data_IF_574194359038
#
_entry.id   IF_574194359038
#
_cell.length_a   1.000
_cell.length_b   1.000
_cell.length_c   1.000
_cell.angle_alpha   90.00
_cell.angle_beta   90.00
_cell.angle_gamma   90.00
#
_symmetry.space_group_name_H-M   'P 1'
#
loop_
_entity.id
_entity.type
_entity.pdbx_description
1 polymer ?
#
# COMPACT_ATOMS: atom_id res chain seq x y z
N UNK A 1 44.97 -8.56 33.23
CA UNK A 1 44.39 -9.52 32.33
C UNK A 1 45.63 -9.83 31.12
N UNK A 2 45.40 -11.33 31.55
CA UNK A 2 46.36 -12.03 30.40
C UNK A 2 45.61 -12.25 29.12
N UNK A 3 45.68 -12.10 27.83
CA UNK A 3 45.45 -12.44 26.90
C UNK A 3 45.20 -13.99 26.83
N UNK A 4 44.25 -14.94 25.99
CA UNK A 4 44.24 -16.50 25.65
C UNK A 4 44.09 -16.26 24.64
N UNK A 5 44.90 -16.97 23.75
CA UNK A 5 44.39 -16.92 21.86
C UNK A 5 44.57 -18.86 21.69
N UNK A 6 43.96 -18.45 21.03
CA UNK A 6 43.59 -19.98 20.31
C UNK A 6 43.76 -19.98 18.68
N UNK A 7 44.55 -20.61 18.33
CA UNK A 7 44.78 -20.93 17.01
C UNK A 7 44.47 -22.62 16.18
N UNK A 8 43.88 -22.07 15.41
CA UNK A 8 43.63 -23.54 14.97
C UNK A 8 43.69 -23.57 12.82
N UNK A 9 44.75 -24.78 12.81
CA UNK A 9 45.34 -24.44 11.42
C UNK A 9 44.39 -25.20 10.30
N UNK A 10 43.72 -26.19 11.11
CA UNK A 10 42.52 -27.01 10.15
C UNK A 10 41.17 -26.84 10.05
N UNK A 11 40.66 -27.25 11.13
CA UNK A 11 39.31 -27.13 11.86
C UNK A 11 38.96 -27.31 13.24
N UNK A 12 37.92 -27.12 13.45
CA UNK A 12 37.72 -26.85 14.91
C UNK A 12 36.45 -27.13 15.03
N UNK A 13 35.29 -28.45 15.42
CA UNK A 13 34.62 -28.96 15.98
C UNK A 13 33.53 -28.33 17.77
N UNK A 14 33.11 -28.10 17.92
CA UNK A 14 32.12 -27.87 19.32
C UNK A 14 30.93 -28.56 19.20
N UNK A 15 30.81 -29.80 19.94
CA UNK A 15 29.61 -30.39 20.42
C UNK A 15 29.37 -30.10 21.78
N UNK A 16 28.12 -29.84 21.78
CA UNK A 16 27.74 -29.31 23.56
C UNK A 16 26.30 -30.46 23.76
N UNK A 17 26.29 -30.82 24.66
CA UNK A 17 24.91 -32.12 25.12
C UNK A 17 23.90 -31.21 25.46
N UNK A 18 24.11 -30.27 25.97
CA UNK A 18 22.72 -29.60 27.16
C UNK A 18 23.04 -28.45 26.83
N UNK A 19 23.99 -27.26 27.57
CA UNK A 19 23.42 -25.82 27.15
C UNK A 19 24.89 -25.14 26.68
N UNK A 20 25.01 -24.19 26.10
CA UNK A 20 26.30 -23.26 25.65
C UNK A 20 25.78 -21.61 25.84
N UNK A 21 26.55 -21.21 26.44
CA UNK A 21 26.58 -19.66 26.54
C UNK A 21 27.67 -18.84 26.30
N UNK A 22 27.49 -17.81 25.93
CA UNK A 22 28.82 -17.03 25.03
C UNK A 22 28.61 -15.66 25.95
N UNK A 23 29.60 -15.39 27.01
CA UNK A 23 29.32 -14.10 27.78
C UNK A 23 30.50 -12.92 26.70
N UNK A 24 30.49 -11.87 26.53
CA UNK A 24 30.97 -11.25 26.08
C UNK A 24 31.05 -10.09 26.73
N UNK A 25 32.59 -9.17 27.36
CA UNK A 25 32.57 -8.00 27.87
C UNK A 25 32.96 -7.12 27.19
N UNK A 26 33.40 -6.89 26.16
CA UNK A 26 33.92 -5.99 25.30
C UNK A 26 33.52 -5.81 23.37
N UNK A 27 33.52 -6.60 22.84
CA UNK A 27 33.56 -6.94 21.69
C UNK A 27 33.57 -8.32 20.82
N UNK A 28 32.43 -8.47 20.02
CA UNK A 28 32.48 -9.91 19.25
C UNK A 28 32.57 -9.33 17.90
N UNK A 29 33.25 -10.28 17.17
CA UNK A 29 33.64 -10.03 15.86
C UNK A 29 33.68 -11.34 15.06
N UNK A 30 32.77 -11.57 14.46
CA UNK A 30 33.25 -12.88 13.82
C UNK A 30 33.10 -12.69 12.16
N UNK A 31 33.82 -13.32 11.41
CA UNK A 31 34.22 -12.28 9.73
C UNK A 31 34.00 -14.42 9.47
N UNK A 32 33.23 -14.74 8.55
CA UNK A 32 33.16 -15.92 7.62
C UNK A 32 33.58 -15.37 6.11
N UNK A 33 34.73 -16.24 5.80
CA UNK A 33 35.99 -15.87 4.25
C UNK A 33 34.30 -16.92 3.44
N UNK A 34 33.36 -17.50 3.45
CA UNK A 34 32.91 -18.29 2.42
C UNK A 34 31.43 -18.65 2.69
N UNK A 35 31.05 -19.17 3.81
CA UNK A 35 29.52 -20.04 3.25
C UNK A 35 29.13 -20.03 5.46
N UNK A 36 28.14 -18.91 5.70
CA UNK A 36 27.48 -19.47 6.80
C UNK A 36 25.85 -19.99 6.71
N UNK A 37 26.03 -21.35 7.69
CA UNK A 37 24.36 -21.86 8.07
C UNK A 37 23.94 -21.86 9.47
N UNK A 38 22.72 -21.74 9.84
CA UNK A 38 22.16 -21.84 10.89
C UNK A 38 20.93 -22.18 11.03
N UNK A 39 20.63 -23.43 11.93
CA UNK A 39 19.42 -24.20 12.04
C UNK A 39 18.93 -24.01 13.13
N UNK A 40 17.93 -23.82 14.09
CA UNK A 40 17.23 -23.55 14.88
C UNK A 40 15.89 -24.51 15.05
N UNK A 41 15.94 -25.32 15.98
CA UNK A 41 15.29 -26.39 16.45
C UNK A 41 13.63 -25.67 16.92
N UNK A 42 13.89 -24.79 18.04
CA UNK A 42 13.03 -23.93 18.09
C UNK A 42 12.89 -22.60 18.24
N UNK A 43 12.57 -21.94 19.19
CA UNK A 43 12.79 -20.47 19.06
C UNK A 43 14.18 -19.62 18.86
N UNK A 44 14.07 -18.70 18.18
CA UNK A 44 15.20 -17.49 18.50
C UNK A 44 15.10 -16.33 18.22
N UNK A 45 16.09 -15.64 19.89
CA UNK A 45 15.16 -14.34 19.94
C UNK A 45 16.44 -13.38 19.40
N UNK A 46 16.05 -12.77 19.08
CA UNK A 46 17.48 -11.12 18.96
C UNK A 46 16.96 -9.78 19.19
N UNK A 47 17.86 -9.90 20.61
CA UNK A 47 17.82 -7.95 21.33
C UNK A 47 18.73 -7.72 20.73
N UNK A 48 18.31 -6.20 20.71
CA UNK A 48 19.68 -5.57 19.93
C UNK A 48 19.70 -3.79 20.57
N UNK A 49 20.51 -3.46 22.00
CA UNK A 49 19.95 -2.31 22.74
C UNK A 49 20.65 -1.16 21.83
N UNK A 50 20.70 -1.06 20.82
CA UNK A 50 21.26 -0.01 20.22
C UNK A 50 21.10 0.12 18.44
N UNK A 51 21.82 -0.19 17.36
CA UNK A 51 21.58 -0.04 15.95
C UNK A 51 21.65 -1.53 15.39
N UNK A 52 21.15 -1.45 14.53
CA UNK A 52 20.94 -2.77 13.22
C UNK A 52 21.61 -2.50 12.17
N UNK A 53 22.47 -2.53 11.77
CA UNK A 53 23.14 -1.91 10.29
C UNK A 53 23.31 -3.64 9.43
N UNK A 54 22.61 -3.75 8.22
CA UNK A 54 22.93 -4.68 7.91
C UNK A 54 23.12 -4.67 6.09
N UNK A 55 24.09 -5.21 5.06
CA UNK A 55 24.01 -4.88 3.72
C UNK A 55 24.18 -6.30 3.21
N UNK A 56 23.35 -6.64 2.52
CA UNK A 56 23.66 -7.75 1.31
C UNK A 56 23.60 -7.58 0.31
N UNK A 57 24.51 -7.81 -0.19
CA UNK A 57 25.12 -7.75 -2.20
C UNK A 57 24.78 -8.55 -2.86
N UNK A 58 23.83 -9.65 -2.74
CA UNK A 58 23.17 -9.87 -3.75
C UNK A 58 21.57 -10.37 -2.99
N UNK A 59 21.03 -11.42 -3.21
CA UNK A 59 19.72 -11.25 -3.11
C UNK A 59 18.91 -11.57 -1.64
N UNK A 60 17.77 -10.62 -0.79
CA UNK A 60 17.55 -11.36 0.47
C UNK A 60 16.20 -11.89 -0.04
N UNK A 61 15.95 -13.30 0.36
CA UNK A 61 15.01 -14.38 0.20
C UNK A 61 14.00 -14.74 2.13
N UNK A 62 13.10 -14.15 2.37
CA UNK A 62 12.72 -14.33 3.13
C UNK A 62 11.16 -14.88 3.34
N UNK A 63 11.09 -16.12 3.88
CA UNK A 63 9.49 -16.65 3.66
C UNK A 63 9.21 -16.99 5.11
N UNK A 64 8.47 -16.12 5.38
CA UNK A 64 7.07 -16.20 6.90
C UNK A 64 6.14 -17.45 6.48
N UNK A 65 5.91 -18.48 7.48
CA UNK A 65 4.41 -19.40 7.29
C UNK A 65 3.57 -19.18 8.00
N UNK A 66 4.00 -18.40 9.55
CA UNK A 66 3.02 -17.80 10.23
C UNK A 66 2.52 -16.36 9.44
N UNK A 67 2.72 -15.54 11.13
CA UNK A 67 2.66 -14.15 10.73
C UNK A 67 3.70 -12.96 10.88
N UNK A 68 3.66 -12.12 9.86
CA UNK A 68 4.90 -11.31 9.92
C UNK A 68 4.32 -10.07 10.75
N UNK A 69 4.51 -9.77 11.89
CA UNK A 69 4.50 -8.00 12.34
C UNK A 69 5.55 -7.01 12.61
N UNK A 70 5.44 -5.85 12.02
CA UNK A 70 6.89 -5.03 11.78
C UNK A 70 5.93 -3.46 13.02
N UNK A 71 6.79 -3.21 13.78
CA UNK A 71 6.44 -1.77 14.29
C UNK A 71 7.32 -0.98 14.59
N UNK A 72 7.36 -0.14 13.35
CA UNK A 72 8.39 1.28 13.46
C UNK A 72 7.51 2.42 14.07
N UNK A 73 8.25 3.07 15.63
CA UNK A 73 7.88 3.68 15.99
C UNK A 73 8.25 5.22 15.76
N UNK A 74 8.98 5.38 14.79
CA UNK A 74 9.25 6.56 14.03
C UNK A 74 8.99 6.24 11.98
N UNK A 75 10.30 6.85 11.90
CA UNK A 75 10.14 6.65 10.33
C UNK A 75 10.31 5.67 9.86
N UNK A 76 9.84 5.04 8.24
CA UNK A 76 10.32 3.71 7.86
C UNK A 76 10.34 4.38 5.99
N UNK A 77 11.64 4.47 5.79
CA UNK A 77 11.87 4.77 4.52
C UNK A 77 12.34 3.51 3.76
N UNK A 78 11.13 3.38 2.29
CA UNK A 78 11.76 2.25 1.77
C UNK A 78 11.66 2.88 0.41
N UNK A 79 13.09 2.58 -0.03
CA UNK A 79 13.25 2.87 -1.60
C UNK A 79 13.55 1.66 -2.54
N UNK A 80 12.69 1.69 -3.32
CA UNK A 80 12.75 0.76 -4.83
C UNK A 80 13.43 0.99 -6.14
N UNK A 81 14.67 0.79 -6.71
CA UNK A 81 15.01 1.41 -8.12
C UNK A 81 14.39 0.85 -9.30
N UNK A 82 13.57 0.02 -9.27
CA UNK A 82 12.38 -1.42 -10.03
C UNK A 82 11.17 -1.35 -10.14
N UNK A 83 10.68 -2.20 -9.46
CA UNK A 83 9.53 -2.93 -9.03
C UNK A 83 9.11 -3.00 -7.62
N UNK A 84 8.00 -2.63 -7.27
CA UNK A 84 7.45 -3.03 -5.53
C UNK A 84 6.12 -3.72 -6.32
N UNK A 85 5.78 -4.52 -5.86
CA UNK A 85 5.07 -5.45 -5.91
C UNK A 85 4.02 -6.19 -4.60
N UNK A 86 2.68 -5.71 -4.67
CA UNK A 86 2.48 -5.83 -3.44
C UNK A 86 0.92 -6.80 -3.78
N UNK A 87 0.59 -8.28 -3.13
CA UNK A 87 -0.23 -9.03 -3.72
C UNK A 87 -1.15 -9.22 -1.75
N UNK A 88 -2.20 -9.60 -1.77
CA UNK A 88 -2.91 -10.19 -1.10
C UNK A 88 -4.42 -11.05 -1.63
N UNK A 89 -4.57 -12.17 -0.66
CA UNK A 89 -5.89 -12.57 -1.23
C UNK A 89 -7.06 -12.09 -0.54
N UNK A 90 -6.93 -11.45 0.73
CA UNK A 90 -8.38 -10.85 1.02
C UNK A 90 -8.15 -9.45 1.29
N UNK A 91 -7.35 -8.65 1.99
CA UNK A 91 -7.71 -6.73 1.95
C UNK A 91 -5.74 -6.49 2.54
N UNK A 92 -5.82 -5.00 1.89
CA UNK A 92 -5.11 -4.25 1.93
C UNK A 92 -5.74 -3.23 2.62
N UNK A 93 -5.38 -2.73 3.92
CA UNK A 93 -5.46 -1.63 4.62
C UNK A 93 -4.38 -0.57 4.91
N UNK A 94 -5.05 0.76 4.32
CA UNK A 94 -4.00 1.74 4.24
C UNK A 94 -4.58 2.89 4.98
N UNK A 95 -3.95 3.51 6.05
CA UNK A 95 -4.36 4.34 7.45
C UNK A 95 -3.20 5.96 7.32
N UNK A 96 -3.63 6.84 7.22
CA UNK A 96 -2.42 7.99 7.60
C UNK A 96 -3.63 8.69 8.55
N UNK A 97 -3.38 9.46 9.85
CA UNK A 97 -3.79 10.10 10.47
C UNK A 97 -3.46 11.76 9.57
N UNK A 98 -2.72 12.13 8.78
CA UNK A 98 -2.50 13.21 8.09
C UNK A 98 -2.54 13.19 6.62
N UNK A 99 -1.93 12.81 5.81
CA UNK A 99 -1.94 12.43 4.59
C UNK A 99 -1.72 11.31 4.05
N UNK A 100 -2.46 10.94 2.78
CA UNK A 100 -1.42 10.01 1.66
C UNK A 100 -1.46 10.45 0.52
N UNK A 101 -0.42 10.73 0.14
CA UNK A 101 0.04 11.51 -1.14
C UNK A 101 0.52 10.16 -1.92
N UNK A 102 -0.08 10.27 -3.42
CA UNK A 102 0.30 9.31 -4.83
C UNK A 102 0.41 10.07 -5.42
N UNK A 103 1.63 9.99 -6.55
CA UNK A 103 2.28 9.98 -7.47
C UNK A 103 2.49 9.56 -8.09
N UNK A 104 2.47 9.95 -10.07
CA UNK A 104 2.87 8.87 -10.86
C UNK A 104 3.29 9.90 -12.16
N UNK A 105 4.66 9.95 -12.89
CA UNK A 105 4.52 10.61 -13.84
C UNK A 105 4.19 10.14 -15.05
N UNK A 106 4.00 9.23 -14.89
CA UNK A 106 3.30 8.50 -16.18
C UNK A 106 1.90 7.97 -16.09
N UNK A 107 1.49 7.23 -15.18
CA UNK A 107 -0.04 6.80 -15.17
C UNK A 107 -0.73 6.51 -13.86
N UNK A 108 -1.74 6.96 -12.98
CA UNK A 108 -2.34 6.06 -12.04
C UNK A 108 -3.69 5.52 -12.36
N UNK A 109 -3.54 3.74 -11.80
CA UNK A 109 -4.49 3.38 -12.22
C UNK A 109 -5.57 2.82 -10.90
N UNK A 110 -6.81 2.46 -10.83
CA UNK A 110 -7.50 2.16 -10.16
C UNK A 110 -8.52 1.78 -10.07
N UNK A 111 -8.51 -0.26 -10.13
CA UNK A 111 -9.40 -0.60 -10.75
C UNK A 111 -10.34 -1.82 -9.78
N UNK A 112 -11.18 -1.72 -9.94
CA UNK A 112 -12.24 -2.66 -8.93
C UNK A 112 -13.64 -3.44 -9.87
N UNK A 113 -14.02 -4.17 -9.29
CA UNK A 113 -15.20 -5.40 -10.04
C UNK A 113 -16.16 -5.04 -9.74
N UNK A 114 -16.33 -4.46 -8.36
CA UNK A 114 -17.87 -4.24 -7.45
C UNK A 114 -18.07 -2.76 -7.49
N UNK A 115 -17.11 -2.62 -6.83
CA UNK A 115 -17.46 -1.06 -6.34
C UNK A 115 -16.16 -0.28 -6.05
N UNK A 116 -16.10 1.16 -6.33
CA UNK A 116 -15.41 2.06 -6.20
C UNK A 116 -15.92 3.27 -4.87
N UNK A 117 -15.56 3.99 -3.96
CA UNK A 117 -16.11 4.62 -3.40
C UNK A 117 -14.79 5.73 -2.79
N UNK A 118 -15.66 7.22 -3.02
CA UNK A 118 -14.64 8.56 -2.75
C UNK A 118 -15.48 9.46 -1.64
N UNK A 119 -14.79 9.06 -0.21
CA UNK A 119 -15.83 10.13 0.27
C UNK A 119 -14.78 11.58 1.34
N UNK A 120 -15.11 12.60 1.01
CA UNK A 120 -14.21 13.30 1.49
C UNK A 120 -15.30 14.59 1.65
N UNK A 121 -14.40 15.87 2.28
CA UNK A 121 -15.20 17.25 2.15
C UNK A 121 -15.39 17.63 1.01
N UNK A 122 -14.54 17.97 0.33
CA UNK A 122 -14.17 18.34 -0.94
C UNK A 122 -13.42 17.32 -2.15
N UNK A 123 -13.84 17.12 -3.00
CA UNK A 123 -13.03 16.55 -4.11
C UNK A 123 -12.56 17.37 -5.43
N UNK A 124 -11.46 17.48 -5.96
CA UNK A 124 -11.13 18.31 -7.06
C UNK A 124 -10.49 17.14 -7.98
N UNK A 125 -11.39 17.43 -9.12
CA UNK A 125 -10.48 16.55 -10.56
C UNK A 125 -10.58 17.28 -11.68
N UNK A 126 -9.24 17.59 -12.03
CA UNK A 126 -8.41 18.56 -12.90
C UNK A 126 -7.70 17.50 -13.76
N UNK A 127 -8.16 17.68 -15.49
CA UNK A 127 -7.96 17.52 -16.29
C UNK A 127 -7.12 18.58 -17.04
N UNK A 128 -5.75 18.39 -18.04
CA UNK A 128 -5.29 19.42 -18.94
C UNK A 128 -6.45 19.01 -20.27
N UNK A 129 -6.65 18.14 -20.77
CA UNK A 129 -7.15 17.87 -22.18
C UNK A 129 -8.73 17.26 -21.61
N UNK A 130 -8.39 15.74 -21.66
CA UNK A 130 -9.89 15.29 -22.10
C UNK A 130 -10.47 14.56 -20.57
N UNK A 131 -11.67 14.91 -19.82
CA UNK A 131 -12.43 14.51 -18.79
C UNK A 131 -13.06 13.53 -18.96
N UNK A 132 -13.14 11.99 -19.25
CA UNK A 132 -14.30 11.03 -19.28
C UNK A 132 -15.07 10.65 -18.21
N UNK A 133 -16.35 10.19 -18.01
CA UNK A 133 -17.38 9.65 -17.12
C UNK A 133 -18.05 8.43 -18.24
N UNK A 134 -17.68 7.25 -17.74
CA UNK A 134 -18.24 6.21 -18.54
C UNK A 134 -19.40 5.20 -17.56
N UNK A 135 -20.99 5.37 -17.91
CA UNK A 135 -21.75 4.37 -16.87
C UNK A 135 -22.57 3.63 -18.01
N UNK A 136 -22.53 2.57 -18.02
CA UNK A 136 -23.29 1.29 -18.89
C UNK A 136 -24.86 1.92 -18.99
N UNK A 137 -25.15 2.09 -17.34
CA UNK A 137 -26.87 1.80 -17.28
C UNK A 137 -27.08 3.81 -16.92
N UNK A 138 -26.95 3.62 -15.90
CA UNK A 138 -27.12 5.31 -14.89
C UNK A 138 -25.82 6.06 -15.08
N UNK A 139 -25.98 7.41 -14.90
CA UNK A 139 -24.53 8.07 -14.57
C UNK A 139 -25.36 9.81 -13.81
N UNK A 140 -25.53 9.71 -12.30
CA UNK A 140 -25.59 10.91 -11.72
C UNK A 140 -25.25 12.21 -10.97
N UNK A 141 -25.82 13.01 -11.00
CA UNK A 141 -24.94 13.75 -9.90
C UNK A 141 -25.88 14.91 -9.00
N UNK A 142 -26.08 14.59 -8.01
CA UNK A 142 -26.57 15.02 -6.71
C UNK A 142 -26.80 16.31 -6.48
N UNK A 143 -27.00 17.44 -5.85
CA UNK A 143 -26.87 18.50 -4.79
C UNK A 143 -28.31 18.63 -4.47
N UNK A 144 -28.17 18.34 -2.77
CA UNK A 144 -29.61 18.48 -1.80
C UNK A 144 -30.46 17.27 -3.06
N UNK A 145 -31.67 18.86 -3.36
CA UNK A 145 -33.00 17.79 -3.80
C UNK A 145 -32.76 18.00 -5.30
N UNK A 146 -32.07 18.44 -5.86
CA UNK A 146 -31.05 19.24 -7.65
C UNK A 146 -30.46 17.63 -8.08
N UNK A 147 -31.29 17.55 -9.71
CA UNK A 147 -30.59 16.14 -10.03
C UNK A 147 -29.64 16.41 -11.20
N UNK A 148 -28.92 15.85 -12.23
CA UNK A 148 -28.57 15.54 -13.39
C UNK A 148 -28.58 14.26 -13.10
N UNK A 149 -29.29 13.56 -14.01
CA UNK A 149 -29.43 11.88 -14.66
C UNK A 149 -29.17 11.94 -15.94
N UNK A 150 -28.32 10.98 -16.45
CA UNK A 150 -27.92 10.34 -17.36
C UNK A 150 -28.30 9.03 -18.03
N UNK A 151 -28.87 8.38 -18.30
CA UNK A 151 -29.40 7.17 -18.29
C UNK A 151 -28.83 6.50 -20.61
N UNK A 152 -28.98 5.24 -20.75
CA UNK A 152 -29.33 4.97 -22.31
C UNK A 152 -29.93 5.39 -23.22
N UNK A 153 -30.59 6.16 -23.05
CA UNK A 153 -31.96 6.86 -23.61
C UNK A 153 -32.46 8.02 -23.69
N UNK A 154 -31.82 9.10 -22.19
CA UNK A 154 -32.18 9.78 -21.86
C UNK A 154 -31.49 10.88 -20.81
N UNK A 155 -31.57 11.87 -20.74
CA UNK A 155 -30.75 12.58 -19.69
C UNK A 155 -32.43 14.04 -19.26
N UNK A 156 -32.10 13.91 -17.65
CA UNK A 156 -32.65 14.20 -16.91
C UNK A 156 -32.31 15.28 -15.67
N UNK A 157 -32.56 16.30 -15.65
CA UNK A 157 -32.04 17.33 -14.83
C UNK A 157 -33.58 17.89 -13.82
N UNK A 158 -33.39 17.90 -12.96
CA UNK A 158 -34.19 18.53 -12.00
C UNK A 158 -33.39 19.49 -10.77
N UNK A 159 -34.25 20.60 -10.76
CA UNK A 159 -33.91 21.48 -9.46
C UNK A 159 -35.62 22.48 -9.69
N UNK A 160 -35.44 22.53 -8.01
CA UNK A 160 -36.82 23.93 -7.98
C UNK A 160 -37.77 23.56 -8.13
N UNK A 161 -37.85 22.37 -8.43
CA UNK A 161 -39.78 21.69 -8.79
C UNK A 161 -39.78 21.61 -10.30
N UNK A 162 -38.82 21.77 -10.95
CA UNK A 162 -38.47 21.87 -12.64
C UNK A 162 -38.12 20.78 -13.10
N UNK A 163 -38.68 19.85 -13.76
CA UNK A 163 -38.07 18.56 -14.43
C UNK A 163 -38.09 19.20 -15.51
N UNK A 164 -36.55 18.95 -16.62
CA UNK A 164 -36.55 18.63 -17.65
C UNK A 164 -35.81 17.47 -18.24
N UNK A 165 -36.35 17.05 -19.21
CA UNK A 165 -36.43 15.52 -20.42
C UNK A 165 -35.97 15.81 -21.37
N UNK A 166 -35.00 15.08 -21.82
CA UNK A 166 -34.05 15.10 -23.15
C UNK A 166 -34.38 13.40 -23.32
N UNK A 167 -34.87 13.03 -24.54
CA UNK A 167 -35.60 12.23 -25.27
C UNK A 167 -35.45 11.46 -26.50
N UNK A 168 -35.84 10.23 -27.08
CA UNK A 168 -35.88 10.13 -28.38
C UNK A 168 -36.88 11.10 -28.61
N UNK A 169 -38.06 11.36 -28.21
CA UNK A 169 -39.04 12.30 -27.98
C UNK A 169 -39.15 13.92 -28.76
N UNK A 170 -38.01 14.07 -27.90
CA UNK A 170 -37.24 15.32 -28.24
C UNK A 170 -37.49 16.09 -26.57
N UNK A 171 -37.81 17.32 -26.27
CA UNK A 171 -37.03 18.14 -25.05
C UNK A 171 -38.78 18.75 -23.93
N UNK A 172 -38.60 18.08 -23.34
CA UNK A 172 -40.20 18.18 -22.30
C UNK A 172 -39.55 18.85 -21.20
N UNK A 173 -40.48 19.68 -20.88
CA UNK A 173 -40.09 20.79 -19.30
C UNK A 173 -41.77 20.40 -18.55
N UNK A 174 -41.55 19.65 -17.55
CA UNK A 174 -42.52 20.03 -16.65
C UNK A 174 -42.32 20.80 -15.28
N UNK A 175 -43.60 21.34 -14.47
CA UNK A 175 -43.46 22.51 -13.63
C UNK A 175 -42.86 23.62 -13.65
N UNK A 176 -42.66 24.29 -14.77
CA UNK A 176 -42.12 25.42 -15.36
C UNK A 176 -42.92 25.66 -16.62
N UNK A 177 -42.21 27.25 -17.27
CA UNK A 177 -42.30 27.23 -18.80
C UNK A 177 -41.05 27.56 -19.25
N UNK A 178 -41.24 26.95 -20.58
CA UNK A 178 -40.04 26.95 -21.84
C UNK A 178 -40.50 29.00 -22.42
N UNK A 179 -39.45 29.53 -21.97
CA UNK A 179 -38.78 30.82 -22.54
C UNK A 179 -38.13 31.04 -23.92
N UNK A 180 -38.06 31.33 -25.08
CA UNK A 180 -37.30 31.78 -26.00
C UNK A 180 -37.06 33.00 -25.91
N UNK A 181 -35.81 33.50 -25.54
CA UNK A 181 -34.86 34.95 -25.54
C UNK A 181 -34.45 35.13 -26.96
#
# INVERSE_FOLDING_TARGET
GAEYLTNVALSKDTIVGLSHTLNVGASNTLRVAKDSSESIGGDKEIEIGNNLSSSVGGDKAENVKGNSVEVVERDKDISINKKLNIQTQNEITIRSNDNIYMSSPQSLSLESDTNAVIVSDNISMIADSNYTLNANNEASIQVGESTITTKGDSVIIKAGGVEVIIDSKGLVVKGGEIKAE
#
